data_IF_707589838063
#
_entry.id   IF_707589838063
#
_cell.length_a   1.000
_cell.length_b   1.000
_cell.length_c   1.000
_cell.angle_alpha   90.00
_cell.angle_beta   90.00
_cell.angle_gamma   90.00
#
_symmetry.space_group_name_H-M   'P 1'
#
loop_
_entity.id
_entity.type
_entity.pdbx_description
1 polymer ?
#
# COMPACT_ATOMS: atom_id res chain seq x y z
N UNK A 1 -10.02 14.67 -16.81
CA UNK A 1 -11.28 14.76 -16.76
C UNK A 1 -11.68 15.06 -15.11
N UNK A 2 -13.13 15.34 -14.90
CA UNK A 2 -13.51 15.45 -14.06
C UNK A 2 -14.58 14.04 -13.91
N UNK A 3 -14.91 13.65 -15.03
CA UNK A 3 -15.92 12.19 -14.73
C UNK A 3 -14.82 11.12 -14.55
N UNK A 4 -15.70 10.43 -13.62
CA UNK A 4 -14.96 8.97 -13.35
C UNK A 4 -15.16 7.76 -14.66
N UNK A 5 -16.22 8.07 -15.11
CA UNK A 5 -16.60 7.07 -16.32
C UNK A 5 -15.20 7.63 -17.34
N UNK A 6 -15.79 8.85 -17.76
CA UNK A 6 -14.25 8.92 -18.76
C UNK A 6 -12.96 8.72 -18.91
N UNK A 7 -12.57 8.57 -17.07
CA UNK A 7 -10.84 8.39 -16.61
C UNK A 7 -11.43 6.90 -16.80
N UNK A 8 -12.15 6.03 -16.27
CA UNK A 8 -12.24 4.58 -16.43
C UNK A 8 -12.20 4.19 -18.24
N UNK A 9 -13.30 5.05 -19.16
CA UNK A 9 -12.75 5.07 -20.19
C UNK A 9 -11.01 4.98 -21.32
N UNK A 10 -10.95 6.04 -20.24
CA UNK A 10 -9.20 6.18 -20.84
C UNK A 10 -8.86 5.44 -20.79
N UNK A 11 -8.67 4.67 -19.32
CA UNK A 11 -7.78 3.76 -18.63
C UNK A 11 -8.06 2.37 -19.61
N UNK A 12 -9.33 2.25 -19.48
CA UNK A 12 -9.57 0.92 -20.94
C UNK A 12 -9.01 1.01 -22.34
N UNK A 13 -9.21 2.13 -22.96
CA UNK A 13 -8.36 2.39 -24.06
C UNK A 13 -6.81 2.32 -23.75
N UNK A 14 -6.28 2.37 -22.56
CA UNK A 14 -4.90 3.21 -22.66
C UNK A 14 -4.24 1.60 -22.27
N UNK A 15 -4.46 0.65 -21.41
CA UNK A 15 -3.69 -0.58 -20.71
C UNK A 15 -3.81 -2.04 -21.94
N UNK A 16 -4.66 -1.99 -22.81
CA UNK A 16 -4.20 -2.77 -24.12
C UNK A 16 -3.22 -2.66 -24.97
N UNK A 17 -2.88 -1.29 -24.87
CA UNK A 17 -2.03 -0.56 -26.11
C UNK A 17 -0.40 -0.87 -25.50
N UNK A 18 -0.26 -1.19 -24.18
CA UNK A 18 1.19 -1.45 -23.43
C UNK A 18 1.56 -2.76 -23.20
N UNK A 19 2.43 -2.85 -22.92
CA UNK A 19 2.50 -4.25 -22.60
C UNK A 19 2.84 -5.00 -20.92
N UNK A 20 2.66 -5.56 -20.73
CA UNK A 20 2.14 -5.99 -19.04
C UNK A 20 3.23 -5.95 -18.07
N UNK A 21 4.57 -5.68 -18.19
CA UNK A 21 5.24 -4.96 -17.43
C UNK A 21 5.34 -3.17 -17.68
N UNK A 22 4.70 -2.45 -18.29
CA UNK A 22 5.04 -1.24 -18.20
C UNK A 22 3.21 -1.20 -17.73
N UNK A 23 2.41 -2.01 -17.50
CA UNK A 23 1.01 -2.22 -17.59
C UNK A 23 1.22 -1.85 -15.27
N UNK A 24 2.04 -2.87 -15.42
CA UNK A 24 2.35 -2.92 -13.77
C UNK A 24 3.19 -1.31 -13.40
N UNK A 25 3.84 -1.09 -14.26
CA UNK A 25 4.47 0.40 -13.78
C UNK A 25 3.10 1.28 -13.79
N UNK A 26 2.48 1.45 -14.74
CA UNK A 26 1.54 2.36 -14.89
C UNK A 26 0.61 2.64 -13.45
N UNK A 27 0.30 1.59 -13.43
CA UNK A 27 -0.94 0.95 -11.84
C UNK A 27 0.25 1.51 -11.05
N UNK A 28 0.71 1.24 -10.81
CA UNK A 28 1.56 2.53 -9.62
C UNK A 28 2.17 3.98 -9.53
N UNK A 29 2.42 4.31 -10.69
CA UNK A 29 2.43 5.88 -11.48
C UNK A 29 1.37 6.83 -11.31
N UNK A 30 0.12 5.64 -11.59
CA UNK A 30 -1.17 6.46 -11.55
C UNK A 30 -1.83 6.42 -10.16
N UNK A 31 -1.20 5.93 -9.36
CA UNK A 31 -1.40 6.45 -7.60
C UNK A 31 -0.50 6.85 -7.18
N UNK A 32 0.46 7.40 -7.63
CA UNK A 32 1.67 8.11 -7.45
C UNK A 32 2.45 7.03 -6.36
N UNK A 33 2.70 6.01 -6.55
CA UNK A 33 3.31 4.50 -5.83
C UNK A 33 4.29 4.47 -6.17
N UNK A 34 5.51 3.56 -5.84
CA UNK A 34 6.55 2.86 -6.53
C UNK A 34 6.53 1.83 -5.96
N UNK A 35 5.80 1.17 -5.19
CA UNK A 35 5.46 0.07 -4.86
C UNK A 35 4.19 -0.71 -3.89
N UNK A 36 3.83 -1.54 -3.59
CA UNK A 36 2.16 -1.69 -2.80
C UNK A 36 3.15 -1.10 -1.58
N UNK A 37 1.75 -0.15 -0.91
CA UNK A 37 1.91 0.48 0.00
C UNK A 37 2.51 -0.38 1.38
N UNK A 38 2.20 -1.63 1.53
CA UNK A 38 3.04 -2.09 2.92
C UNK A 38 4.55 -2.73 2.74
N UNK A 39 4.91 -2.33 1.42
CA UNK A 39 6.50 -2.80 1.33
C UNK A 39 7.30 -1.26 1.82
N UNK A 40 6.66 0.04 2.14
CA UNK A 40 6.62 0.98 3.15
C UNK A 40 7.62 1.84 2.18
N UNK A 41 7.96 1.62 0.66
CA UNK A 41 9.33 2.61 -0.31
C UNK A 41 8.70 3.73 -0.38
N UNK A 42 9.35 4.55 0.83
CA UNK A 42 9.11 5.99 0.28
C UNK A 42 9.98 6.67 -0.43
N UNK A 43 9.77 7.55 -1.16
CA UNK A 43 10.55 8.41 -1.85
C UNK A 43 11.41 9.27 -0.97
N UNK A 44 11.19 10.08 0.16
CA UNK A 44 12.01 10.61 1.27
C UNK A 44 12.65 12.31 0.30
N UNK A 45 12.32 12.73 -0.02
CA UNK A 45 11.95 13.78 -0.56
C UNK A 45 11.09 15.02 -0.40
N UNK A 46 11.45 15.90 0.09
CA UNK A 46 10.60 17.40 0.27
C UNK A 46 10.69 18.68 -0.65
N UNK A 47 10.15 19.26 -0.03
CA UNK A 47 9.92 20.66 -1.00
C UNK A 47 11.15 21.47 -1.41
N UNK A 48 12.21 21.15 -0.22
CA UNK A 48 12.99 21.81 -0.06
C UNK A 48 14.65 21.25 -0.75
N UNK A 49 14.20 19.59 -1.20
CA UNK A 49 15.14 18.98 -1.96
C UNK A 49 14.59 19.07 -3.72
N UNK A 50 13.59 18.99 -3.82
CA UNK A 50 12.78 19.87 -5.27
C UNK A 50 13.16 20.25 -5.40
N UNK A 51 13.40 21.38 -4.97
CA UNK A 51 13.76 23.27 -5.62
C UNK A 51 15.35 22.76 -5.72
N UNK A 52 15.84 22.44 -5.41
CA UNK A 52 17.81 22.23 -5.20
C UNK A 52 17.53 21.38 -6.68
N UNK A 53 16.84 20.15 -6.87
CA UNK A 53 16.55 19.44 -7.83
C UNK A 53 16.56 20.17 -9.15
N UNK A 54 15.21 20.48 -9.08
CA UNK A 54 14.68 21.87 -10.12
C UNK A 54 15.54 22.64 -10.99
N UNK A 55 15.93 23.58 -9.49
CA UNK A 55 17.59 24.22 -10.15
C UNK A 55 18.46 23.74 -10.84
N UNK A 56 19.04 22.99 -10.48
CA UNK A 56 20.23 21.55 -11.03
C UNK A 56 19.81 21.28 -12.47
N UNK A 57 18.59 20.84 -12.69
CA UNK A 57 18.51 20.08 -13.80
C UNK A 57 17.96 21.50 -14.75
N UNK A 58 17.10 22.47 -14.38
CA UNK A 58 16.87 24.03 -15.09
C UNK A 58 18.33 24.59 -15.79
N UNK A 59 19.34 24.40 -14.55
CA UNK A 59 20.54 25.72 -14.75
C UNK A 59 20.24 27.15 -14.33
N UNK A 60 18.88 27.21 -13.19
CA UNK A 60 18.58 28.47 -12.95
C UNK A 60 18.70 28.49 -11.44
N UNK A 61 18.79 29.68 -10.76
CA UNK A 61 18.97 29.94 -9.24
C UNK A 61 17.78 29.46 -8.52
N UNK A 62 18.14 28.97 -7.31
CA UNK A 62 17.10 28.60 -6.15
C UNK A 62 16.16 29.52 -5.73
N UNK A 63 16.48 30.84 -6.07
CA UNK A 63 15.36 32.17 -5.27
C UNK A 63 14.04 32.17 -6.81
N UNK A 64 14.99 31.54 -8.15
CA UNK A 64 13.77 31.85 -9.52
C UNK A 64 12.65 31.05 -9.35
N UNK A 65 12.83 29.53 -8.92
CA UNK A 65 12.37 28.60 -8.46
C UNK A 65 11.56 28.72 -7.15
N UNK A 66 11.87 29.29 -6.01
CA UNK A 66 10.77 29.61 -5.06
C UNK A 66 10.25 30.88 -5.29
N UNK A 67 10.51 31.76 -5.97
CA UNK A 67 9.70 32.92 -6.60
C UNK A 67 8.12 32.11 -7.61
N UNK A 68 8.80 31.41 -8.20
CA UNK A 68 7.69 30.55 -9.12
C UNK A 68 6.85 29.85 -8.24
N UNK A 69 7.30 29.25 -7.36
CA UNK A 69 6.57 28.04 -6.66
C UNK A 69 5.41 29.39 -5.32
N UNK A 70 6.13 30.48 -4.80
CA UNK A 70 5.15 31.27 -4.02
C UNK A 70 4.52 31.90 -5.47
N UNK A 71 4.05 31.77 -6.52
CA UNK A 71 2.98 32.19 -7.67
C UNK A 71 2.27 31.17 -7.80
N UNK A 72 3.04 29.80 -8.08
CA UNK A 72 2.36 28.78 -8.71
C UNK A 72 1.05 27.92 -7.75
N UNK A 73 1.72 27.63 -6.77
CA UNK A 73 1.72 26.78 -5.53
C UNK A 73 2.31 25.35 -6.20
N UNK A 74 2.87 25.13 -7.56
CA UNK A 74 2.94 23.59 -7.57
C UNK A 74 4.39 23.64 -8.15
N UNK A 75 5.15 22.21 -7.93
CA UNK A 75 6.41 22.40 -8.74
C UNK A 75 6.25 21.84 -9.90
N UNK A 76 4.85 21.01 -9.76
CA UNK A 76 5.11 20.18 -11.69
C UNK A 76 4.74 22.02 -12.19
N UNK A 77 4.19 22.65 -12.36
CA UNK A 77 3.99 23.94 -13.01
C UNK A 77 4.84 24.58 -13.40
N UNK A 78 5.53 24.99 -12.23
CA UNK A 78 7.48 25.28 -12.91
C UNK A 78 7.95 24.78 -13.94
N UNK A 79 8.28 23.35 -13.86
CA UNK A 79 9.02 23.00 -14.78
C UNK A 79 8.45 22.54 -15.79
N UNK A 80 7.02 22.99 -16.23
CA UNK A 80 6.25 23.00 -17.21
C UNK A 80 6.58 24.22 -17.86
N UNK A 81 6.75 25.42 -16.84
CA UNK A 81 7.52 27.04 -17.40
C UNK A 81 8.61 26.86 -17.91
N UNK A 82 9.56 26.29 -17.24
CA UNK A 82 11.07 26.33 -17.27
C UNK A 82 11.66 25.45 -18.42
N UNK A 83 10.62 24.73 -18.73
CA UNK A 83 11.17 23.75 -20.05
C UNK A 83 10.30 24.11 -21.54
N UNK A 84 9.80 25.06 -21.54
CA UNK A 84 8.85 24.94 -22.68
C UNK A 84 9.69 24.83 -24.34
N UNK A 85 10.53 25.20 -24.04
CA UNK A 85 11.67 24.96 -25.28
C UNK A 85 12.86 24.19 -25.52
N UNK A 86 12.91 23.43 -24.47
CA UNK A 86 14.08 22.28 -24.47
C UNK A 86 13.91 21.08 -25.26
N UNK A 87 14.80 20.46 -26.09
CA UNK A 87 14.61 19.37 -26.64
C UNK A 87 14.80 18.05 -25.50
N UNK A 88 13.59 16.91 -26.02
CA UNK A 88 13.72 16.35 -25.28
C UNK A 88 14.79 14.85 -25.77
N UNK A 89 15.08 14.36 -24.77
CA UNK A 89 16.34 13.22 -25.75
C UNK A 89 15.29 11.94 -25.49
N UNK A 90 13.97 11.77 -24.55
CA UNK A 90 12.65 10.45 -24.20
C UNK A 90 14.08 9.50 -24.00
N UNK A 91 13.37 9.33 -22.55
CA UNK A 91 13.18 8.22 -21.95
C UNK A 91 12.04 7.53 -21.85
N UNK A 92 12.34 5.90 -21.63
CA UNK A 92 11.16 4.98 -21.05
C UNK A 92 10.34 5.37 -19.81
N UNK A 93 9.18 4.19 -19.64
CA UNK A 93 9.04 4.19 -18.65
C UNK A 93 9.26 3.84 -17.85
N UNK A 94 9.70 2.68 -17.93
CA UNK A 94 11.00 1.70 -17.22
C UNK A 94 12.56 2.15 -16.70
N UNK A 95 12.70 3.13 -17.94
CA UNK A 95 14.07 4.36 -17.38
C UNK A 95 13.68 5.03 -16.27
N UNK A 96 12.41 5.64 -16.36
CA UNK A 96 11.54 6.42 -15.29
C UNK A 96 11.92 6.07 -14.02
N UNK A 97 10.86 4.75 -13.79
CA UNK A 97 10.40 4.34 -12.72
C UNK A 97 11.41 3.80 -12.36
N UNK A 98 12.46 2.57 -13.20
CA UNK A 98 13.84 2.09 -12.52
C UNK A 98 14.78 3.48 -11.73
N UNK A 99 14.20 4.89 -11.98
CA UNK A 99 15.27 5.64 -11.48
C UNK A 99 14.73 6.07 -10.55
N UNK A 100 13.46 6.44 -10.34
CA UNK A 100 12.60 6.74 -9.09
C UNK A 100 12.95 5.44 -8.31
N UNK A 101 12.95 4.35 -8.36
CA UNK A 101 13.44 3.26 -7.10
C UNK A 101 14.89 2.94 -6.88
N UNK A 102 15.51 3.79 -7.51
CA UNK A 102 16.46 3.75 -7.57
C UNK A 102 16.95 4.56 -5.92
N UNK A 103 16.46 6.14 -6.61
CA UNK A 103 16.24 7.61 -5.85
C UNK A 103 15.92 6.61 -4.42
N UNK A 104 14.51 6.30 -4.08
CA UNK A 104 13.80 5.78 -3.36
C UNK A 104 14.87 4.89 -2.16
N UNK A 105 15.39 4.19 -2.93
CA UNK A 105 16.29 2.93 -2.04
C UNK A 105 17.75 3.65 -1.30
N UNK A 106 17.99 4.99 -1.79
CA UNK A 106 19.27 5.58 -1.33
C UNK A 106 18.41 6.40 0.48
N UNK A 107 19.70 5.24 1.11
CA UNK A 107 19.56 5.66 2.69
C UNK A 107 20.83 6.04 3.13
N UNK A 108 20.88 6.34 4.61
CA UNK A 108 21.81 7.09 5.38
C UNK A 108 22.99 8.14 5.22
N UNK A 109 23.98 8.30 5.05
CA UNK A 109 24.77 10.07 5.60
C UNK A 109 25.06 10.26 4.27
N UNK A 110 25.23 11.47 3.85
CA UNK A 110 24.91 11.88 2.57
C UNK A 110 23.18 11.29 1.19
N UNK A 111 22.85 10.78 1.40
CA UNK A 111 21.60 10.41 1.15
C UNK A 111 20.50 11.53 0.31
N UNK A 112 20.47 12.92 0.81
CA UNK A 112 20.12 13.52 0.56
C UNK A 112 20.61 14.58 -0.49
N UNK A 113 22.05 14.58 -0.52
CA UNK A 113 22.55 15.09 -1.64
C UNK A 113 22.61 14.51 -3.33
N UNK A 114 23.08 13.23 -2.47
CA UNK A 114 22.51 12.31 -3.99
C UNK A 114 21.61 11.63 -4.07
N UNK A 115 20.68 11.79 -3.38
CA UNK A 115 18.85 11.66 -4.03
C UNK A 115 18.29 13.22 -5.01
N UNK A 116 19.15 14.19 -4.65
CA UNK A 116 18.85 15.23 -5.53
C UNK A 116 19.91 15.55 -6.89
N UNK A 117 21.26 14.88 -6.85
CA UNK A 117 21.99 14.59 -8.11
C UNK A 117 21.43 13.80 -8.90
N UNK A 118 20.72 12.94 -8.49
CA UNK A 118 20.00 11.69 -9.33
C UNK A 118 18.99 11.95 -9.95
N UNK A 119 18.00 12.96 -9.43
CA UNK A 119 16.64 13.38 -9.44
C UNK A 119 17.19 14.59 -10.58
N UNK A 120 17.62 15.70 -10.34
CA UNK A 120 18.60 16.98 -11.43
C UNK A 120 18.68 16.08 -12.64
N UNK A 121 19.35 14.73 -12.83
CA UNK A 121 19.79 14.12 -13.91
C UNK A 121 18.85 13.45 -14.75
N UNK A 122 18.13 12.60 -13.90
CA UNK A 122 16.59 12.33 -14.51
C UNK A 122 15.39 13.29 -15.28
N UNK A 123 15.07 14.48 -14.36
CA UNK A 123 14.92 15.88 -14.51
C UNK A 123 15.31 16.47 -16.19
N UNK A 124 16.86 16.22 -16.50
CA UNK A 124 17.34 16.76 -17.11
C UNK A 124 17.34 16.23 -18.47
N UNK A 125 16.34 14.66 -18.48
CA UNK A 125 16.39 14.10 -19.60
C UNK A 125 15.07 13.97 -20.47
N UNK A 126 14.11 14.48 -19.14
CA UNK A 126 12.70 13.90 -19.77
C UNK A 126 11.85 15.46 -20.11
N UNK A 127 10.92 15.15 -20.86
CA UNK A 127 10.16 16.74 -21.17
C UNK A 127 9.76 17.33 -20.10
N UNK A 128 8.73 18.70 -20.17
CA UNK A 128 8.52 19.41 -19.59
C UNK A 128 7.65 18.78 -18.72
N UNK A 129 6.11 18.01 -19.83
CA UNK A 129 5.09 16.93 -19.13
C UNK A 129 5.68 15.85 -18.02
N UNK A 130 6.23 15.35 -18.20
CA UNK A 130 6.86 14.12 -18.13
C UNK A 130 7.77 14.11 -16.07
N UNK A 131 8.24 15.72 -16.61
CA UNK A 131 9.19 16.37 -15.39
C UNK A 131 7.65 16.66 -14.33
N UNK A 132 7.04 17.20 -14.90
CA UNK A 132 5.28 17.55 -13.92
C UNK A 132 4.97 16.83 -13.42
N UNK A 133 4.52 14.91 -14.07
CA UNK A 133 4.01 14.55 -13.10
C UNK A 133 5.24 13.47 -12.67
N UNK A 134 6.18 13.74 -13.00
CA UNK A 134 7.56 12.73 -12.07
C UNK A 134 7.31 13.82 -10.95
N UNK A 135 7.59 15.02 -10.45
CA UNK A 135 7.72 15.50 -9.72
C UNK A 135 6.67 15.41 -8.61
N UNK A 136 5.24 15.42 -9.55
CA UNK A 136 4.29 15.25 -8.30
C UNK A 136 3.75 14.39 -7.70
N UNK A 137 4.59 12.96 -8.14
CA UNK A 137 4.42 11.77 -7.79
C UNK A 137 5.69 11.53 -6.86
N UNK A 138 6.75 12.62 -6.83
CA UNK A 138 7.81 12.07 -5.38
C UNK A 138 7.06 13.43 -4.30
N UNK A 139 6.67 14.03 -4.90
CA UNK A 139 6.08 15.14 -3.43
C UNK A 139 4.53 14.85 -2.62
N UNK A 140 4.12 13.11 -3.44
CA UNK A 140 2.70 13.35 -3.05
C UNK A 140 1.52 14.01 -3.48
N UNK A 141 1.73 14.91 -4.49
CA UNK A 141 0.71 15.71 -4.84
C UNK A 141 0.00 15.56 -6.20
N UNK A 142 0.39 14.11 -6.78
CA UNK A 142 -0.33 13.51 -8.08
C UNK A 142 -1.89 13.69 -8.24
N UNK A 143 -2.53 14.73 -8.58
CA UNK A 143 -4.33 14.64 -7.74
C UNK A 143 -4.90 14.10 -9.69
N UNK A 144 -4.37 13.29 -9.84
CA UNK A 144 -5.21 12.36 -11.04
C UNK A 144 -6.89 12.15 -11.48
N UNK A 145 -7.10 11.91 -9.77
CA UNK A 145 -8.37 11.06 -9.42
C UNK A 145 -8.79 10.10 -9.95
N UNK A 146 -7.39 9.09 -10.21
CA UNK A 146 -7.74 7.61 -10.13
C UNK A 146 -7.82 6.84 -8.86
N UNK A 147 -9.02 7.15 -8.46
CA UNK A 147 -9.46 6.04 -7.18
C UNK A 147 -9.23 4.85 -7.53
N UNK A 148 -9.50 3.89 -6.39
CA UNK A 148 -9.26 2.53 -6.54
C UNK A 148 -10.29 2.04 -7.28
N UNK A 149 -11.47 2.02 -7.21
CA UNK A 149 -13.07 1.53 -7.58
C UNK A 149 -12.65 2.15 -9.34
N UNK A 150 -12.19 3.37 -9.54
CA UNK A 150 -11.95 4.06 -11.11
C UNK A 150 -11.28 2.92 -11.91
N UNK A 151 -9.76 2.20 -10.79
CA UNK A 151 -8.62 1.34 -11.40
C UNK A 151 -9.22 0.29 -12.07
N UNK A 152 -9.68 -0.41 -11.12
CA UNK A 152 -10.31 -1.50 -11.03
C UNK A 152 -11.20 -2.08 -12.28
N UNK A 153 -12.52 -0.48 -12.48
CA UNK A 153 -13.63 -0.49 -13.22
C UNK A 153 -12.89 -0.41 -14.75
N UNK A 154 -11.77 0.08 -14.92
CA UNK A 154 -10.68 0.90 -16.37
C UNK A 154 -10.14 -0.94 -16.42
N UNK A 155 -9.85 -1.50 -15.70
CA UNK A 155 -9.04 -2.88 -15.82
C UNK A 155 -9.99 -4.28 -16.56
N UNK A 156 -11.00 -3.68 -15.63
CA UNK A 156 -12.44 -4.55 -16.22
C UNK A 156 -13.23 -4.59 -17.42
N UNK A 157 -12.78 -3.14 -17.54
CA UNK A 157 -13.72 -2.83 -19.02
C UNK A 157 -12.57 -3.12 -20.17
N UNK A 158 -11.55 -3.14 -19.58
CA UNK A 158 -9.83 -3.48 -20.72
C UNK A 158 -10.08 -4.86 -21.21
N UNK A 159 -10.20 -5.26 -20.09
CA UNK A 159 -10.05 -6.67 -19.95
C UNK A 159 -10.84 -7.73 -19.94
N UNK A 160 -11.99 -7.42 -19.44
CA UNK A 160 -13.24 -8.35 -19.23
C UNK A 160 -14.24 -8.04 -20.04
N UNK A 161 -15.69 -8.50 -19.83
CA UNK A 161 -16.54 -8.21 -20.40
C UNK A 161 -17.80 -7.88 -19.75
N UNK A 162 -17.91 -7.66 -18.67
CA UNK A 162 -19.19 -6.93 -17.47
C UNK A 162 -19.03 -7.18 -16.07
N UNK A 163 -19.95 -7.16 -14.90
CA UNK A 163 -20.02 -6.80 -13.89
C UNK A 163 -19.17 -7.65 -12.75
N UNK A 164 -19.08 -9.10 -13.29
CA UNK A 164 -18.54 -10.22 -12.53
C UNK A 164 -17.11 -10.19 -13.00
N UNK A 165 -16.25 -9.64 -13.95
CA UNK A 165 -15.00 -9.66 -13.79
C UNK A 165 -14.38 -7.98 -13.49
N UNK A 166 -15.24 -7.02 -12.80
CA UNK A 166 -15.24 -6.00 -11.73
C UNK A 166 -15.39 -6.85 -10.62
N UNK A 167 -16.23 -7.86 -10.30
CA UNK A 167 -16.36 -8.63 -8.53
C UNK A 167 -14.77 -9.83 -8.62
N UNK A 168 -14.52 -9.74 -9.88
CA UNK A 168 -13.42 -10.96 -9.74
C UNK A 168 -12.15 -9.98 -9.33
N UNK A 169 -11.88 -8.92 -10.18
CA UNK A 169 -10.76 -7.71 -9.87
C UNK A 169 -10.59 -7.18 -8.26
N UNK A 170 -11.84 -7.14 -7.90
CA UNK A 170 -12.05 -6.14 -6.76
C UNK A 170 -11.70 -7.38 -6.09
N UNK A 171 -12.41 -8.69 -5.84
CA UNK A 171 -11.68 -9.83 -5.01
C UNK A 171 -10.11 -9.60 -4.90
N UNK A 172 -9.86 -9.95 -6.43
CA UNK A 172 -8.21 -10.03 -6.53
C UNK A 172 -7.42 -9.01 -5.46
N UNK A 173 -7.73 -8.25 -5.56
CA UNK A 173 -7.67 -6.69 -4.74
C UNK A 173 -7.28 -6.79 -3.37
N UNK A 174 -8.58 -7.14 -2.69
CA UNK A 174 -8.48 -7.30 -1.83
C UNK A 174 -7.64 -8.35 -0.79
N UNK A 175 -7.31 -9.52 -1.77
CA UNK A 175 -6.08 -10.78 -1.34
C UNK A 175 -5.15 -10.03 -1.86
N UNK A 176 -4.75 -9.61 -2.77
CA UNK A 176 -2.81 -8.89 -2.85
C UNK A 176 -2.70 -7.79 -2.49
N UNK A 177 -3.33 -6.75 -2.35
CA UNK A 177 -3.24 -5.16 -2.24
C UNK A 177 -2.28 -4.61 -3.19
N UNK A 178 -2.35 -5.24 -4.49
CA UNK A 178 -0.75 -4.53 -5.25
C UNK A 178 -1.67 -4.54 -6.58
N UNK A 179 -1.72 -3.42 -6.95
CA UNK A 179 -2.56 -2.54 -8.44
C UNK A 179 -1.65 -2.91 -9.57
N UNK A 180 0.08 -2.85 -8.85
CA UNK A 180 0.66 -3.04 -9.71
C UNK A 180 0.58 -5.12 -10.44
N UNK A 181 0.60 -5.54 -9.30
CA UNK A 181 0.80 -6.85 -9.71
C UNK A 181 -0.79 -7.50 -10.81
N UNK A 182 -1.98 -6.60 -10.27
CA UNK A 182 -3.34 -7.11 -11.06
C UNK A 182 -3.51 -6.64 -12.28
N UNK A 183 -2.75 -5.62 -12.64
CA UNK A 183 -2.74 -4.90 -13.84
C UNK A 183 -1.59 -5.83 -14.38
N UNK A 184 -0.27 -6.34 -13.99
CA UNK A 184 0.55 -7.29 -14.74
C UNK A 184 -0.41 -8.57 -14.99
N UNK A 185 -1.03 -9.51 -14.03
CA UNK A 185 -1.44 -10.57 -14.59
C UNK A 185 -2.84 -10.55 -14.94
N UNK A 186 -3.41 -9.09 -15.52
CA UNK A 186 -4.77 -9.30 -16.22
C UNK A 186 -4.20 -9.15 -17.86
N UNK A 187 -3.10 -8.30 -17.08
CA UNK A 187 -3.04 -7.63 -18.80
C UNK A 187 -1.91 -8.44 -19.92
N UNK A 188 -1.42 -9.93 -18.68
CA UNK A 188 -0.69 -11.02 -19.24
C UNK A 188 -1.42 -12.02 -19.49
N UNK A 189 -2.05 -12.39 -18.91
CA UNK A 189 -2.77 -13.96 -18.66
C UNK A 189 -4.38 -13.57 -18.52
N UNK A 190 -5.14 -12.17 -18.89
CA UNK A 190 -6.95 -12.15 -18.72
C UNK A 190 -7.17 -12.58 -17.05
N UNK A 191 -8.48 -12.38 -17.35
CA UNK A 191 -9.00 -12.20 -16.07
C UNK A 191 -9.46 -13.38 -15.35
N UNK A 192 -9.67 -14.96 -16.21
CA UNK A 192 -9.70 -15.98 -16.04
C UNK A 192 -8.34 -16.34 -15.06
N UNK A 193 -7.30 -15.58 -15.24
CA UNK A 193 -5.62 -15.99 -14.41
C UNK A 193 -6.02 -15.27 -12.81
N UNK A 194 -6.96 -14.17 -13.00
CA UNK A 194 -6.58 -12.94 -11.78
C UNK A 194 -7.79 -13.97 -11.32
N UNK A 195 -9.15 -14.69 -11.52
CA UNK A 195 -9.75 -15.86 -11.08
C UNK A 195 -9.09 -16.34 -10.03
N UNK A 196 -7.87 -16.91 -10.05
CA UNK A 196 -7.30 -18.17 -9.47
C UNK A 196 -6.56 -17.34 -7.94
N UNK A 197 -6.20 -15.72 -7.76
CA UNK A 197 -5.41 -15.59 -6.89
C UNK A 197 -5.71 -16.00 -5.54
N UNK A 198 -4.33 -16.52 -4.94
CA UNK A 198 -4.58 -17.37 -3.62
C UNK A 198 -3.99 -15.97 -2.63
N UNK A 199 -4.20 -16.33 -1.46
CA UNK A 199 -2.99 -15.25 -0.50
C UNK A 199 -1.70 -15.73 -0.88
N UNK A 200 -1.03 -14.64 -0.23
CA UNK A 200 0.45 -14.47 -0.23
C UNK A 200 1.14 -14.37 1.20
N UNK A 201 1.76 -15.36 1.78
CA UNK A 201 2.45 -14.27 2.97
C UNK A 201 3.42 -13.48 2.74
N UNK A 202 3.19 -12.28 3.28
CA UNK A 202 4.07 -11.06 2.94
C UNK A 202 3.20 -10.06 2.44
N UNK A 203 1.93 -10.50 1.47
CA UNK A 203 1.03 -9.72 0.92
C UNK A 203 -0.20 -9.47 2.05
N UNK A 204 -0.41 -8.58 2.71
CA UNK A 204 -1.39 -8.27 3.70
C UNK A 204 -2.41 -8.54 2.80
N UNK A 205 -3.46 -9.24 3.57
CA UNK A 205 -4.94 -9.31 2.72
C UNK A 205 -6.06 -8.37 3.80
N UNK A 206 -6.87 -7.62 2.67
CA UNK A 206 -7.58 -6.63 3.08
C UNK A 206 -8.11 -6.75 4.43
N UNK A 207 -8.63 -5.93 5.00
CA UNK A 207 -9.63 -6.47 6.48
C UNK A 207 -11.13 -6.60 5.54
N UNK A 208 -11.79 -7.56 6.31
CA UNK A 208 -13.51 -7.06 5.60
C UNK A 208 -14.26 -6.79 6.76
N UNK A 209 -14.75 -5.43 6.55
CA UNK A 209 -15.45 -4.43 7.69
C UNK A 209 -17.03 -5.18 7.87
N UNK A 210 -18.08 -5.48 9.00
CA UNK A 210 -19.08 -5.89 9.07
C UNK A 210 -19.84 -4.44 9.25
N UNK A 211 -20.98 -4.71 8.89
CA UNK A 211 -21.95 -3.17 8.79
C UNK A 211 -22.96 -3.32 10.35
N UNK A 212 -22.76 -2.17 10.67
CA UNK A 212 -23.13 -2.26 11.76
C UNK A 212 -24.53 -1.73 12.00
N UNK A 213 -25.00 -2.50 13.22
CA UNK A 213 -26.60 -2.70 13.46
C UNK A 213 -27.04 -2.29 14.82
N UNK A 214 -28.16 -1.08 14.76
CA UNK A 214 -28.35 -0.07 15.82
C UNK A 214 -29.23 -1.22 17.19
N UNK A 215 -29.90 -2.44 17.20
CA UNK A 215 -30.46 -2.98 17.80
C UNK A 215 -30.47 -4.87 17.42
N UNK A 216 -30.45 -5.18 18.76
CA UNK A 216 -30.02 -6.91 17.98
C UNK A 216 -30.79 -7.34 17.46
N UNK A 217 -32.07 -7.06 16.91
CA UNK A 217 -32.74 -7.69 16.11
C UNK A 217 -32.86 -7.80 14.64
N UNK A 218 -32.31 -6.74 14.21
CA UNK A 218 -31.59 -6.50 12.98
C UNK A 218 -30.08 -7.39 12.78
N UNK A 219 -29.88 -7.78 13.60
CA UNK A 219 -28.97 -9.39 13.30
C UNK A 219 -29.11 -10.53 12.44
N UNK A 220 -30.89 -10.30 12.76
CA UNK A 220 -31.08 -11.78 11.77
C UNK A 220 -31.64 -11.33 10.41
N UNK A 221 -31.22 -9.78 9.64
CA UNK A 221 -31.54 -9.28 8.51
C UNK A 221 -30.22 -9.63 7.93
N UNK A 222 -29.02 -9.71 8.56
CA UNK A 222 -27.97 -9.68 8.22
C UNK A 222 -27.11 -11.18 8.22
N UNK A 223 -27.57 -12.05 9.81
CA UNK A 223 -26.99 -13.31 9.71
C UNK A 223 -28.05 -14.49 9.75
N UNK A 224 -27.91 -15.09 8.71
CA UNK A 224 -28.52 -16.91 8.94
C UNK A 224 -28.38 -17.35 10.10
N UNK A 225 -29.32 -17.75 10.94
CA UNK A 225 -29.10 -19.06 11.58
C UNK A 225 -28.25 -19.05 12.82
N UNK A 226 -27.34 -19.91 13.43
CA UNK A 226 -26.41 -19.55 14.35
C UNK A 226 -25.70 -18.33 14.59
N UNK A 227 -25.13 -17.33 15.45
CA UNK A 227 -24.22 -16.46 15.14
C UNK A 227 -23.63 -16.62 16.41
N UNK A 228 -22.06 -16.12 16.45
CA UNK A 228 -20.58 -16.36 16.85
C UNK A 228 -21.13 -14.91 17.49
N UNK A 229 -21.21 -14.60 19.04
CA UNK A 229 -21.14 -13.17 19.94
C UNK A 229 -19.78 -13.74 20.47
N UNK A 230 -18.89 -12.22 20.24
CA UNK A 230 -17.69 -12.18 21.20
C UNK A 230 -17.47 -10.71 21.12
N UNK A 231 -16.58 -10.59 22.23
CA UNK A 231 -15.89 -9.25 22.83
C UNK A 231 -15.31 -8.34 21.70
N UNK A 232 -15.39 -7.23 22.01
CA UNK A 232 -15.37 -6.52 21.21
C UNK A 232 -14.04 -5.56 21.54
N UNK A 233 -12.52 -6.01 21.75
CA UNK A 233 -11.74 -5.75 22.21
C UNK A 233 -11.33 -4.54 21.57
N UNK A 234 -10.78 -3.31 22.78
CA UNK A 234 -10.35 -2.15 22.18
C UNK A 234 -8.54 -1.71 22.07
N UNK A 235 -8.33 -2.44 20.94
CA UNK A 235 -6.50 -2.79 20.80
C UNK A 235 -6.70 -2.19 19.04
N UNK A 236 -5.60 -2.52 19.00
CA UNK A 236 -4.44 -2.27 17.61
C UNK A 236 -5.28 -4.02 16.51
N UNK A 237 -5.78 -3.99 15.91
CA UNK A 237 -6.21 -5.01 15.06
C UNK A 237 -4.85 -5.40 13.92
N UNK A 238 -4.14 -6.75 14.00
CA UNK A 238 -2.69 -6.90 13.67
C UNK A 238 -3.04 -8.17 12.85
N UNK A 239 -2.60 -8.16 11.39
CA UNK A 239 -2.32 -9.16 10.33
C UNK A 239 -1.03 -9.85 10.74
N UNK A 240 -0.93 -11.05 10.81
CA UNK A 240 0.08 -11.79 11.10
C UNK A 240 0.95 -12.68 10.09
N UNK A 241 1.93 -12.52 9.24
CA UNK A 241 2.00 -13.46 8.17
C UNK A 241 3.77 -14.20 8.82
N UNK A 242 3.68 -15.24 8.89
CA UNK A 242 4.42 -16.40 9.24
C UNK A 242 4.89 -17.34 8.18
N UNK A 243 6.01 -17.23 8.16
CA UNK A 243 6.63 -17.83 6.82
C UNK A 243 7.44 -19.19 7.28
N UNK A 244 7.24 -20.48 6.51
CA UNK A 244 7.88 -21.42 6.80
C UNK A 244 9.54 -21.28 7.54
N UNK A 245 10.29 -21.20 6.92
CA UNK A 245 11.18 -20.40 7.65
C UNK A 245 11.21 -19.77 8.81
N UNK A 246 10.38 -19.25 9.42
CA UNK A 246 10.36 -18.65 11.08
C UNK A 246 10.19 -17.22 10.62
N UNK A 247 10.26 -16.23 9.54
CA UNK A 247 10.19 -15.47 9.35
C UNK A 247 8.80 -14.63 9.61
N UNK A 248 8.08 -13.48 10.30
CA UNK A 248 7.07 -13.10 10.67
C UNK A 248 7.20 -11.64 10.27
N UNK A 249 6.06 -11.06 9.86
CA UNK A 249 5.54 -9.90 9.65
C UNK A 249 4.52 -9.55 9.41
N UNK A 250 4.31 -8.03 10.64
CA UNK A 250 2.85 -8.11 10.95
C UNK A 250 2.29 -6.65 10.37
N UNK A 251 1.48 -6.47 9.59
CA UNK A 251 0.54 -5.40 9.47
C UNK A 251 -0.95 -5.09 10.09
N UNK A 252 -0.62 -3.19 10.14
CA UNK A 252 -1.75 -2.92 10.40
C UNK A 252 -2.90 -2.81 9.79
N UNK A 253 -4.08 -2.48 10.35
CA UNK A 253 -5.18 -2.38 9.43
C UNK A 253 -5.52 -1.42 8.52
N UNK A 254 -4.62 -0.86 8.40
CA UNK A 254 -4.32 -0.08 7.38
C UNK A 254 -3.10 -0.56 6.03
N UNK A 255 -2.79 -1.61 6.28
CA UNK A 255 -1.47 -2.53 5.76
C UNK A 255 -0.27 -2.32 5.81
N UNK A 256 0.03 -0.95 6.95
CA UNK A 256 1.27 -0.91 6.99
C UNK A 256 1.85 -1.96 7.70
N UNK A 257 3.54 -2.00 7.45
CA UNK A 257 4.53 -2.73 8.16
C UNK A 257 5.66 -2.17 9.80
N UNK A 258 4.52 -3.03 10.49
CA UNK A 258 4.25 -2.63 12.29
C UNK A 258 5.52 -3.69 12.61
N UNK A 259 5.83 -4.29 12.24
CA UNK A 259 6.78 -5.37 12.59
C UNK A 259 7.55 -5.33 13.72
N UNK A 260 8.20 -4.39 13.82
CA UNK A 260 9.73 -3.86 14.38
C UNK A 260 8.76 -3.30 15.73
N UNK A 261 7.29 -3.04 15.95
CA UNK A 261 6.79 -2.29 16.81
C UNK A 261 6.05 -3.38 18.27
N UNK A 262 6.34 -4.28 17.79
CA UNK A 262 5.88 -5.57 18.35
C UNK A 262 6.56 -7.18 18.59
N UNK A 263 8.19 -6.69 18.58
CA UNK A 263 8.58 -7.72 19.11
C UNK A 263 8.39 -8.77 19.88
N UNK A 264 7.90 -9.03 20.91
CA UNK A 264 7.32 -9.70 22.01
C UNK A 264 5.87 -11.01 21.31
N UNK A 265 5.22 -10.11 20.29
CA UNK A 265 4.22 -10.85 19.42
C UNK A 265 5.13 -11.41 18.97
N UNK A 266 5.67 -11.17 18.07
CA UNK A 266 7.03 -11.99 17.11
C UNK A 266 7.12 -13.15 17.87
N UNK A 267 7.76 -13.23 18.56
CA UNK A 267 8.70 -14.59 19.99
C UNK A 267 7.40 -15.18 20.41
N UNK A 268 6.67 -14.99 21.09
CA UNK A 268 4.95 -15.84 21.03
C UNK A 268 4.63 -16.68 20.15
N UNK A 269 4.60 -15.90 18.88
CA UNK A 269 4.46 -16.46 17.23
C UNK A 269 5.39 -17.73 16.27
N UNK A 270 6.58 -16.91 16.64
CA UNK A 270 7.45 -18.12 16.21
C UNK A 270 7.63 -18.85 17.43
N UNK A 271 7.29 -19.39 18.21
CA UNK A 271 7.38 -20.69 19.06
C UNK A 271 5.77 -21.40 19.36
N UNK A 272 4.67 -20.28 19.10
CA UNK A 272 3.33 -21.17 18.68
C UNK A 272 3.20 -21.76 17.13
N UNK A 273 3.46 -21.37 16.65
CA UNK A 273 3.88 -21.67 14.37
C UNK A 273 5.04 -22.07 14.13
N UNK A 274 5.53 -22.76 14.97
CA UNK A 274 7.15 -23.63 14.14
C UNK A 274 7.31 -24.30 13.32
N UNK A 275 7.56 -23.97 11.94
CA UNK A 275 7.84 -24.97 10.48
C UNK A 275 6.34 -24.77 9.77
N UNK A 276 5.47 -23.94 10.45
CA UNK A 276 4.21 -23.84 9.39
C UNK A 276 4.00 -22.79 8.98
N UNK A 277 3.55 -22.21 7.89
CA UNK A 277 3.42 -20.90 6.92
C UNK A 277 1.61 -20.43 7.45
N UNK A 278 1.44 -18.85 7.59
CA UNK A 278 0.22 -19.02 8.25
C UNK A 278 0.29 -17.26 7.62
N UNK A 279 -1.23 -16.88 7.37
CA UNK A 279 -1.74 -16.07 7.46
C UNK A 279 -2.94 -15.64 9.07
N UNK A 280 -2.68 -15.17 9.90
CA UNK A 280 -3.77 -15.19 11.18
C UNK A 280 -4.01 -13.66 11.15
N UNK A 281 -5.06 -13.17 12.14
CA UNK A 281 -5.46 -12.18 12.18
C UNK A 281 -6.36 -12.00 13.86
N UNK A 282 -5.77 -11.13 14.74
CA UNK A 282 -5.97 -10.79 15.67
C UNK A 282 -6.02 -9.61 16.36
N UNK A 283 -6.48 -9.25 17.40
CA UNK A 283 -6.34 -7.85 18.29
C UNK A 283 -5.12 -7.83 19.19
N UNK A 284 -4.22 -6.66 19.13
CA UNK A 284 -3.53 -6.24 20.10
C UNK A 284 -4.12 -5.24 21.43
N UNK A 285 -3.85 -5.87 22.22
CA UNK A 285 -4.41 -5.26 23.78
C UNK A 285 -3.57 -4.96 25.08
N UNK A 286 -3.54 -3.79 25.18
CA UNK A 286 -2.24 -3.31 26.24
C UNK A 286 -3.54 -3.93 27.57
N UNK A 287 -2.28 -5.16 28.86
CA UNK A 287 -2.63 -5.63 29.85
C UNK A 287 -1.90 -5.43 30.77
N UNK A 288 -2.83 -5.07 32.07
CA UNK A 288 -2.34 -5.03 33.67
C UNK A 288 -2.02 -6.45 33.79
N UNK A 289 -0.49 -6.74 34.16
CA UNK A 289 -0.41 -8.12 34.64
C UNK A 289 -0.94 -8.11 36.16
N UNK A 290 -0.46 -6.99 36.73
CA UNK A 290 -0.76 -6.85 38.54
C UNK A 290 -2.21 -6.98 38.81
N UNK A 291 -3.01 -6.46 37.74
CA UNK A 291 -4.41 -6.33 38.32
C UNK A 291 -5.36 -6.98 37.27
N UNK A 292 -4.62 -7.70 36.53
CA UNK A 292 -5.18 -8.92 35.80
C UNK A 292 -6.42 -8.35 34.59
N UNK A 293 -6.17 -6.65 33.95
CA UNK A 293 -6.80 -6.33 33.64
C UNK A 293 -6.69 -6.11 31.75
N UNK A 294 -7.13 -5.38 30.55
CA UNK A 294 -7.08 -5.28 29.73
C UNK A 294 -7.17 -3.48 29.85
N UNK A 295 -6.21 -3.09 29.22
CA UNK A 295 -6.17 -1.47 29.42
C UNK A 295 -6.62 -0.56 27.96
N UNK A 296 -7.03 0.21 28.04
CA UNK A 296 -7.87 1.14 26.90
C UNK A 296 -6.84 1.27 26.09
N UNK A 297 -6.68 1.23 25.44
CA UNK A 297 -6.26 1.60 23.11
C UNK A 297 -4.96 2.83 23.90
N UNK A 298 -5.52 3.64 24.18
CA UNK A 298 -4.35 4.67 24.61
C UNK A 298 -2.90 4.20 24.63
N UNK A 299 -3.14 3.80 26.13
CA UNK A 299 -2.17 3.40 26.42
C UNK A 299 -1.26 2.41 25.40
N UNK A 300 -1.56 1.38 24.33
CA UNK A 300 -1.48 0.65 23.71
C UNK A 300 -0.89 2.00 22.70
N UNK A 301 -1.30 2.66 22.57
CA UNK A 301 -0.95 3.67 21.02
C UNK A 301 0.67 4.39 21.68
N UNK A 302 1.16 4.38 22.93
CA UNK A 302 2.18 4.46 23.18
C UNK A 302 3.08 4.03 23.01
N UNK A 303 3.14 2.84 22.38
CA UNK A 303 3.71 1.97 22.30
C UNK A 303 4.76 2.19 20.34
N UNK A 304 3.38 2.87 19.87
CA UNK A 304 4.21 3.30 18.27
C UNK A 304 5.06 3.81 18.06
N UNK A 305 6.01 4.46 18.95
CA UNK A 305 7.24 4.98 18.54
C UNK A 305 8.01 4.97 17.81
N UNK A 306 8.57 5.42 17.45
CA UNK A 306 10.67 4.89 16.54
C UNK A 306 11.53 4.55 17.06
N UNK A 307 11.59 4.65 18.88
CA UNK A 307 12.92 4.56 19.28
C UNK A 307 12.42 4.10 20.86
N UNK A 308 13.48 3.27 21.35
CA UNK A 308 12.96 2.78 22.97
C UNK A 308 12.02 1.58 22.67
N UNK A 309 11.78 1.07 21.63
CA UNK A 309 11.01 -0.27 22.04
C UNK A 309 10.62 -0.96 22.33
N UNK A 310 12.08 -0.90 23.01
CA UNK A 310 12.25 -2.40 24.31
C UNK A 310 12.17 -1.89 25.72
N UNK A 311 11.86 -1.03 26.04
CA UNK A 311 11.42 -0.10 27.23
C UNK A 311 10.06 -0.11 27.29
N UNK A 312 9.39 0.44 25.69
CA UNK A 312 7.98 0.19 25.91
C UNK A 312 7.42 -1.06 26.07
N UNK A 313 8.33 -2.40 25.48
CA UNK A 313 7.37 -3.99 25.58
C UNK A 313 7.48 -4.29 27.40
N UNK A 314 8.88 -3.68 27.98
CA UNK A 314 8.81 -3.84 29.60
C UNK A 314 7.47 -3.35 30.12
N UNK A 315 7.38 -1.51 29.43
CA UNK A 315 6.28 -0.97 30.52
C UNK A 315 4.89 -0.95 30.19
N UNK A 316 4.50 -1.97 28.96
CA UNK A 316 3.29 -1.67 28.39
C UNK A 316 3.19 -3.55 27.83
N UNK A 317 3.04 -4.41 29.05
CA UNK A 317 2.13 -5.68 28.21
C UNK A 317 1.75 -5.99 28.00
N UNK A 318 1.63 -6.55 26.70
CA UNK A 318 0.68 -6.78 25.50
C UNK A 318 -0.14 -7.88 25.41
N UNK A 319 -1.42 -8.34 24.94
CA UNK A 319 -1.67 -9.71 24.92
C UNK A 319 -2.46 -9.49 23.13
N UNK A 320 -2.09 -10.54 22.77
CA UNK A 320 -2.75 -11.01 21.28
C UNK A 320 -3.96 -12.15 20.92
N UNK A 321 -4.81 -11.21 20.42
CA UNK A 321 -6.27 -12.02 21.31
C UNK A 321 -6.68 -12.55 19.46
N UNK A 322 -5.73 -14.05 18.84
CA UNK A 322 -6.34 -14.31 17.36
C UNK A 322 -7.92 -14.55 17.66
N UNK A 323 -8.76 -14.29 16.39
CA UNK A 323 -9.84 -14.34 15.93
C UNK A 323 -10.08 -14.83 14.87
N UNK A 324 -9.27 -14.39 13.90
CA UNK A 324 -9.58 -15.47 12.30
C UNK A 324 -8.00 -15.88 11.80
N UNK A 325 -8.15 -17.07 10.74
CA UNK A 325 -7.53 -17.56 10.41
C UNK A 325 -7.81 -17.71 8.99
N UNK A 326 -6.39 -16.91 7.74
CA UNK A 326 -6.95 -16.58 6.93
C UNK A 326 -6.25 -18.09 5.31
N UNK A 327 -5.34 -18.24 6.42
CA UNK A 327 -4.40 -19.30 4.99
C UNK A 327 -3.44 -20.00 5.98
N UNK A 328 -2.83 -21.50 5.63
CA UNK A 328 -2.33 -22.00 6.67
C UNK A 328 -1.88 -23.13 5.64
N UNK A 329 -0.22 -23.35 6.01
CA UNK A 329 0.44 -24.45 4.85
C UNK A 329 -0.13 -24.94 3.63
N UNK A 330 -0.60 -23.66 2.99
CA UNK A 330 -1.22 -23.82 1.42
C UNK A 330 -2.94 -23.90 1.23
N UNK A 331 -3.12 -23.96 2.65
CA UNK A 331 -4.90 -24.17 2.28
C UNK A 331 -5.47 -22.47 2.44
N UNK A 332 -6.03 -21.65 1.37
CA UNK A 332 -6.99 -20.53 1.55
C UNK A 332 -8.37 -20.87 2.52
N UNK A 333 -8.53 -20.27 3.65
CA UNK A 333 -9.72 -19.94 4.62
C UNK A 333 -10.65 -19.12 4.22
N UNK A 334 -10.22 -18.02 3.10
CA UNK A 334 -11.31 -17.16 2.99
C UNK A 334 -12.48 -17.13 2.68
N UNK A 335 -12.47 -18.58 2.06
CA UNK A 335 -14.16 -18.70 1.54
C UNK A 335 -14.31 -19.81 2.65
N UNK A 336 -14.01 -20.01 3.54
CA UNK A 336 -14.59 -21.16 4.79
C UNK A 336 -15.02 -20.30 6.03
N UNK A 337 -16.50 -21.43 6.44
CA UNK A 337 -17.32 -20.80 7.30
C UNK A 337 -16.44 -20.53 8.74
N UNK A 338 -17.01 -19.40 9.14
CA UNK A 338 -15.99 -18.84 10.31
C UNK A 338 -15.63 -20.06 11.68
N UNK A 339 -16.58 -21.16 11.56
CA UNK A 339 -16.62 -22.07 12.67
C UNK A 339 -15.50 -22.92 12.01
N UNK A 340 -15.28 -23.63 10.73
CA UNK A 340 -14.17 -23.96 10.41
C UNK A 340 -12.66 -23.78 10.37
N UNK A 341 -12.78 -21.95 10.04
CA UNK A 341 -11.58 -21.24 10.35
C UNK A 341 -11.16 -21.18 11.81
N UNK A 342 -11.71 -20.63 13.05
CA UNK A 342 -11.83 -21.14 14.41
C UNK A 342 -11.17 -22.44 14.92
N UNK A 343 -11.71 -23.46 14.14
CA UNK A 343 -11.67 -24.78 14.67
C UNK A 343 -9.98 -25.03 14.07
N UNK A 344 -9.61 -24.15 12.73
CA UNK A 344 -8.00 -24.72 12.29
C UNK A 344 -6.97 -23.81 12.93
N UNK A 345 -7.80 -22.74 13.55
CA UNK A 345 -6.66 -21.68 14.27
C UNK A 345 -6.60 -22.13 15.90
#
# INVERSE_FOLDING_TARGET
>A
TASSLAMIDILAEFFPKISSEEAKISAYLLRGELSPSYEGLEMGLAGKMAIKAIARSEGVSLEKVASLFKKTGDFGLIVEILKKNKKEEGSTIEEVFGKLIEIAKINGEGSQEKKINLLADLLSKVSGLETKYIIRTILGTLRLGVGEMIFLQGLAKAFGNGKKDKEILEYAFNVLSDFGEIAYIVSKFGIKKIAEIEPKVGAPIRVMLSSRVKELKEVKDHIAGLVSVEEKYDGERIQAHIKKSGEISLFSRKQENITHQYPDIIEGLKKSFSGKEAIIEGEVVAYDEAKEKLLPFQILMSRRRKHNIEEYVKKIPIRYFLFDLLYLDGKNYLNQPLNERRAAL
#
